data_IF_408592189284
#
_entry.id   IF_408592189284
#
_cell.length_a   1.000
_cell.length_b   1.000
_cell.length_c   1.000
_cell.angle_alpha   90.00
_cell.angle_beta   90.00
_cell.angle_gamma   90.00
#
_symmetry.space_group_name_H-M   'P 1'
#
loop_
_entity.id
_entity.type
_entity.pdbx_description
1 polymer ?
#
# COMPACT_ATOMS: atom_id res chain seq x y z
N UNK A 1 -9.11 15.89 24.19
CA UNK A 1 -8.72 16.40 24.99
C UNK A 1 -8.90 16.94 25.83
N UNK A 2 -8.40 17.03 27.67
CA UNK A 2 -9.03 18.02 28.43
C UNK A 2 -8.11 19.09 28.44
N UNK A 3 -8.37 20.66 29.10
CA UNK A 3 -8.02 21.14 28.86
C UNK A 3 -6.99 21.38 29.79
N UNK A 4 -7.01 20.51 30.93
CA UNK A 4 -6.19 21.10 32.14
C UNK A 4 -4.24 20.45 31.26
N UNK A 5 -4.61 19.65 30.73
CA UNK A 5 -3.14 18.84 30.33
C UNK A 5 -2.73 19.53 29.34
N UNK A 6 -3.30 20.61 28.64
CA UNK A 6 -2.71 21.95 27.54
C UNK A 6 -1.44 22.69 28.60
N UNK A 7 -0.55 22.89 27.62
CA UNK A 7 0.78 23.85 27.90
C UNK A 7 0.22 25.27 28.40
N UNK A 8 -1.37 25.79 27.60
CA UNK A 8 -1.39 26.71 28.07
C UNK A 8 -2.05 27.41 29.71
N UNK A 9 -1.85 26.24 30.12
CA UNK A 9 -2.73 26.52 31.20
C UNK A 9 -0.88 26.52 32.38
N UNK A 10 0.04 26.00 31.71
CA UNK A 10 1.16 26.76 32.83
C UNK A 10 2.01 28.04 32.14
N UNK A 11 1.51 28.37 31.33
CA UNK A 11 1.91 29.84 30.63
C UNK A 11 1.17 30.77 31.19
N UNK A 12 0.28 30.39 31.72
CA UNK A 12 -0.14 31.91 33.16
C UNK A 12 0.51 32.51 34.15
N UNK A 13 0.33 34.00 33.59
CA UNK A 13 1.90 34.45 34.45
C UNK A 13 2.97 34.82 33.31
N UNK A 14 3.47 34.10 32.75
CA UNK A 14 4.55 34.34 32.01
C UNK A 14 4.05 35.51 31.07
N UNK A 15 5.01 36.61 30.62
CA UNK A 15 4.39 37.92 29.95
C UNK A 15 4.01 37.38 28.95
N UNK A 16 4.80 36.64 27.72
CA UNK A 16 4.43 36.30 26.30
C UNK A 16 3.78 34.96 26.33
N UNK A 17 3.69 34.67 26.48
CA UNK A 17 3.05 32.93 26.82
C UNK A 17 3.83 31.96 25.89
N UNK A 18 5.36 32.12 25.29
CA UNK A 18 6.16 31.22 24.95
C UNK A 18 6.22 32.19 23.41
N UNK A 19 6.16 32.92 22.95
CA UNK A 19 5.98 33.55 21.83
C UNK A 19 6.81 34.94 21.59
N UNK A 20 8.19 34.95 22.32
CA UNK A 20 9.15 35.83 22.68
C UNK A 20 8.60 36.94 22.78
N UNK A 21 9.59 38.34 23.10
CA UNK A 21 9.82 39.54 23.42
C UNK A 21 9.33 40.06 22.61
N UNK A 22 10.25 40.33 21.11
CA UNK A 22 10.81 41.09 19.90
C UNK A 22 9.70 40.71 18.85
N UNK A 23 9.84 39.32 18.33
CA UNK A 23 9.04 38.67 17.32
C UNK A 23 7.82 38.82 17.40
N UNK A 24 7.32 38.51 18.13
CA UNK A 24 5.53 38.59 18.99
C UNK A 24 4.86 37.32 18.39
N UNK A 25 3.72 36.43 18.42
CA UNK A 25 2.73 36.16 17.46
C UNK A 25 2.13 37.27 16.91
N UNK A 26 2.24 37.23 15.52
CA UNK A 26 1.71 38.02 14.50
C UNK A 26 0.77 37.19 13.82
N UNK A 27 -0.49 37.67 13.01
CA UNK A 27 -1.78 37.40 12.46
C UNK A 27 -1.02 36.09 11.39
N UNK A 28 0.08 36.42 9.94
CA UNK A 28 0.36 35.73 9.15
C UNK A 28 1.93 36.29 8.74
N UNK A 29 2.47 36.13 9.20
CA UNK A 29 3.78 36.24 9.26
C UNK A 29 4.37 35.37 7.71
N UNK A 30 4.79 36.00 6.38
CA UNK A 30 4.74 35.07 5.65
C UNK A 30 3.38 34.71 4.30
N UNK A 31 2.36 34.90 4.85
CA UNK A 31 1.18 34.87 4.11
C UNK A 31 0.17 33.67 4.48
N UNK A 32 -0.57 33.27 3.77
CA UNK A 32 -1.57 31.97 4.33
C UNK A 32 -1.59 31.00 2.84
N UNK A 33 -1.76 30.22 3.78
CA UNK A 33 -1.68 28.54 3.03
C UNK A 33 -0.10 28.26 2.37
N UNK A 34 -0.61 28.10 1.03
CA UNK A 34 0.88 27.65 0.35
C UNK A 34 1.60 28.76 -0.37
N UNK A 35 1.36 29.98 -0.02
CA UNK A 35 1.85 31.21 -0.23
C UNK A 35 3.07 31.18 -0.27
N UNK A 36 3.85 32.11 -1.56
CA UNK A 36 5.09 32.59 -1.24
C UNK A 36 6.05 31.28 -2.39
N UNK A 37 5.22 30.20 -2.64
CA UNK A 37 6.10 28.89 -2.72
C UNK A 37 6.57 28.88 -4.11
N UNK A 38 6.54 29.77 -4.98
CA UNK A 38 7.83 29.73 -5.79
C UNK A 38 8.64 31.28 -5.78
N UNK A 39 8.71 31.91 -4.72
CA UNK A 39 9.44 33.33 -4.28
C UNK A 39 9.97 33.00 -2.71
N UNK A 40 9.46 33.75 -1.82
CA UNK A 40 9.74 34.07 -0.48
C UNK A 40 9.99 32.45 0.09
N UNK A 41 9.11 31.26 0.01
CA UNK A 41 8.95 30.18 0.51
C UNK A 41 9.54 28.78 -0.44
N UNK A 42 10.34 29.09 -1.49
CA UNK A 42 10.64 28.47 -2.31
C UNK A 42 11.54 27.43 -1.86
N UNK A 43 12.66 27.83 -0.86
CA UNK A 43 13.75 26.82 -0.41
C UNK A 43 12.90 25.99 0.21
N UNK A 44 11.80 26.51 0.76
CA UNK A 44 11.05 24.74 1.35
C UNK A 44 10.83 23.97 0.69
N UNK A 45 9.71 24.35 -0.55
CA UNK A 45 8.96 23.33 -1.46
C UNK A 45 10.13 22.76 -2.47
N UNK A 46 11.15 23.58 -2.74
CA UNK A 46 12.47 22.29 -3.32
C UNK A 46 13.38 21.53 -2.72
N UNK A 47 13.70 21.58 -1.19
CA UNK A 47 13.99 21.07 -0.26
C UNK A 47 13.19 19.40 -0.39
N UNK A 48 11.80 20.02 -0.16
CA UNK A 48 10.84 18.82 1.06
C UNK A 48 10.11 18.05 -0.34
N UNK A 49 9.61 19.10 -1.34
CA UNK A 49 8.52 18.78 -2.12
C UNK A 49 8.64 18.58 -3.62
N UNK A 50 9.71 18.70 -4.10
CA UNK A 50 10.84 18.75 -5.72
C UNK A 50 9.51 17.96 -6.77
N UNK A 51 9.07 18.29 -7.60
CA UNK A 51 8.14 18.27 -8.52
C UNK A 51 6.62 18.84 -8.09
N UNK A 52 6.70 19.48 -6.88
CA UNK A 52 5.54 20.29 -6.87
C UNK A 52 4.57 20.97 -7.93
N UNK A 53 5.45 22.23 -8.29
CA UNK A 53 5.31 22.76 -9.56
C UNK A 53 5.58 22.03 -11.25
N UNK A 54 4.79 21.84 -11.74
CA UNK A 54 4.93 21.58 -12.99
C UNK A 54 3.36 20.48 -13.73
N UNK A 55 3.96 20.24 -15.14
CA UNK A 55 2.49 19.40 -15.44
C UNK A 55 3.23 18.09 -16.21
N UNK A 56 2.70 16.90 -15.64
CA UNK A 56 3.19 15.64 -16.06
C UNK A 56 2.01 14.94 -16.28
N UNK A 57 2.28 14.02 -17.44
CA UNK A 57 1.15 12.92 -18.02
C UNK A 57 0.01 13.62 -18.88
N UNK A 58 -1.02 12.49 -19.08
CA UNK A 58 -2.12 13.10 -19.93
C UNK A 58 -2.86 12.49 -18.79
N UNK A 59 -4.07 13.71 -18.84
CA UNK A 59 -5.72 13.87 -18.15
C UNK A 59 -6.05 12.99 -19.04
N UNK A 60 -6.59 11.22 -17.74
CA UNK A 60 -7.25 10.55 -18.33
C UNK A 60 -9.50 11.06 -17.28
N UNK A 61 -10.01 11.36 -18.37
CA UNK A 61 -11.38 11.64 -17.92
C UNK A 61 -12.87 10.28 -17.58
N UNK A 62 -13.61 10.62 -16.78
CA UNK A 62 -14.75 9.84 -16.43
C UNK A 62 -13.80 8.44 -15.63
N UNK A 63 -12.75 8.24 -14.89
CA UNK A 63 -12.10 7.23 -14.87
C UNK A 63 -13.06 6.15 -13.76
N UNK A 64 -13.55 5.18 -14.12
CA UNK A 64 -14.01 4.25 -13.57
C UNK A 64 -13.06 2.76 -12.71
N UNK A 65 -12.65 3.58 -11.49
CA UNK A 65 -11.71 2.44 -10.90
C UNK A 65 -12.02 1.28 -11.00
N UNK A 66 -13.16 0.43 -11.03
CA UNK A 66 -13.39 -0.67 -11.30
C UNK A 66 -13.12 -1.41 -12.59
N UNK A 67 -12.83 -0.87 -13.20
CA UNK A 67 -12.16 -1.59 -14.78
C UNK A 67 -10.73 -1.35 -14.50
N UNK A 68 -10.01 -0.83 -13.42
CA UNK A 68 -8.79 -1.18 -13.35
C UNK A 68 -8.54 -2.25 -11.94
N UNK A 69 -9.63 -2.88 -11.23
CA UNK A 69 -9.57 -3.45 -10.09
C UNK A 69 -8.76 -4.45 -10.37
N UNK A 70 -7.68 -4.45 -10.17
CA UNK A 70 -6.59 -5.88 -10.13
C UNK A 70 -5.64 -5.88 -8.96
N UNK A 71 -6.48 -6.50 -8.18
CA UNK A 71 -5.80 -6.79 -6.67
C UNK A 71 -5.03 -7.92 -6.94
N UNK A 72 -3.78 -8.10 -6.41
CA UNK A 72 -2.89 -8.85 -6.46
C UNK A 72 -1.77 -9.56 -5.39
N UNK A 73 -1.51 -11.17 -5.78
CA UNK A 73 -1.05 -11.61 -4.78
C UNK A 73 0.20 -12.53 -4.92
N UNK A 74 0.86 -12.71 -3.70
CA UNK A 74 1.90 -13.54 -4.55
C UNK A 74 2.27 -14.49 -3.72
N UNK A 75 3.60 -15.42 -4.48
CA UNK A 75 3.81 -16.95 -4.18
C UNK A 75 3.70 -17.33 -2.62
N UNK A 76 4.62 -16.57 -2.15
CA UNK A 76 4.75 -16.82 -0.50
C UNK A 76 3.88 -16.39 0.02
N UNK A 77 2.26 -16.20 0.05
CA UNK A 77 1.32 -15.85 0.49
C UNK A 77 0.13 -16.61 -0.14
N UNK A 78 0.26 -17.58 -1.09
CA UNK A 78 -0.57 -18.75 -1.64
C UNK A 78 -1.21 -19.69 -0.42
N UNK A 79 0.08 -20.26 0.61
CA UNK A 79 -0.24 -21.16 1.18
C UNK A 79 -0.61 -20.52 2.57
N UNK A 80 -0.53 -19.29 2.62
CA UNK A 80 -1.44 -18.38 3.47
C UNK A 80 -3.18 -18.36 3.80
N UNK A 81 -3.36 -18.61 2.75
CA UNK A 81 -4.89 -18.58 2.08
C UNK A 81 -5.96 -19.98 1.94
N UNK A 82 -5.32 -20.94 2.87
CA UNK A 82 -5.43 -22.37 3.06
C UNK A 82 -5.43 -22.34 4.48
N UNK A 83 -6.50 -22.62 5.02
CA UNK A 83 -7.00 -22.53 6.40
C UNK A 83 -5.98 -23.59 7.03
N UNK A 84 -5.20 -23.29 8.18
CA UNK A 84 -3.47 -24.02 8.51
C UNK A 84 -4.35 -25.39 8.95
N UNK A 85 -5.02 -26.11 9.26
CA UNK A 85 -5.64 -27.66 9.62
C UNK A 85 -5.26 -28.26 8.47
N UNK A 86 -5.98 -27.79 7.26
CA UNK A 86 -5.91 -28.09 5.70
C UNK A 86 -4.67 -27.62 5.17
N UNK A 87 -3.81 -27.17 5.55
CA UNK A 87 -2.14 -26.52 5.26
C UNK A 87 -1.55 -27.39 5.32
N UNK A 88 -1.32 -28.12 6.75
CA UNK A 88 -0.39 -29.02 6.96
C UNK A 88 -0.97 -30.21 6.60
N UNK A 89 -2.26 -30.83 6.54
CA UNK A 89 -2.05 -31.75 5.81
C UNK A 89 -1.92 -32.18 4.88
N UNK A 90 -1.77 -31.30 3.74
CA UNK A 90 -1.47 -31.03 2.39
C UNK A 90 0.08 -31.23 2.61
N UNK A 91 0.68 -30.12 3.08
CA UNK A 91 2.41 -30.06 3.73
C UNK A 91 2.70 -31.82 4.02
N UNK A 92 1.77 -32.38 4.60
CA UNK A 92 2.75 -33.23 5.41
C UNK A 92 2.21 -35.06 4.51
N UNK A 93 1.47 -34.95 3.45
CA UNK A 93 0.95 -36.01 2.55
C UNK A 93 1.14 -35.61 1.01
N UNK A 94 2.17 -36.31 0.49
CA UNK A 94 1.86 -36.55 -0.95
C UNK A 94 1.02 -37.58 -1.41
N UNK A 95 -0.02 -36.70 -1.29
CA UNK A 95 -1.23 -37.38 -2.43
C UNK A 95 -1.21 -37.11 -3.33
N UNK A 96 -2.08 -37.82 -4.06
CA UNK A 96 -2.49 -37.28 -5.77
C UNK A 96 -3.46 -35.86 -5.97
N UNK A 97 -4.22 -35.66 -4.32
CA UNK A 97 -5.12 -34.81 -4.60
C UNK A 97 -4.58 -33.11 -4.07
N UNK A 98 -4.29 -32.12 -5.25
CA UNK A 98 -3.97 -31.12 -5.26
C UNK A 98 -4.84 -30.45 -4.74
N UNK A 99 -4.41 -29.22 -3.34
CA UNK A 99 -5.99 -27.95 -3.06
C UNK A 99 -5.82 -27.38 -4.59
N UNK A 100 -7.02 -27.01 -4.47
CA UNK A 100 -7.31 -25.89 -5.47
C UNK A 100 -7.60 -24.46 -4.58
N UNK A 101 -6.77 -23.55 -5.32
CA UNK A 101 -7.18 -22.19 -4.50
C UNK A 101 -8.32 -21.33 -5.36
N UNK A 102 -8.80 -20.91 -5.47
CA UNK A 102 -9.97 -19.83 -6.16
C UNK A 102 -9.40 -18.25 -5.31
N UNK A 103 -8.71 -17.68 -5.94
CA UNK A 103 -8.12 -16.07 -5.81
C UNK A 103 -9.56 -15.26 -5.75
N UNK A 104 -10.23 -15.21 -6.50
CA UNK A 104 -11.01 -14.61 -7.54
C UNK A 104 -11.92 -14.31 -5.99
N UNK A 105 -12.91 -15.30 -5.86
CA UNK A 105 -13.72 -15.76 -4.43
C UNK A 105 -12.78 -14.77 -3.19
N UNK A 106 -11.61 -14.45 -3.20
CA UNK A 106 -10.46 -14.31 -2.12
C UNK A 106 -10.31 -12.95 -2.66
N UNK A 107 -10.67 -12.51 -3.39
CA UNK A 107 -10.74 -10.78 -3.81
C UNK A 107 -9.37 -10.50 -4.46
N UNK A 108 -8.63 -11.55 -5.06
CA UNK A 108 -7.48 -11.42 -6.23
C UNK A 108 -7.36 -11.77 -7.21
N UNK A 109 -7.15 -11.11 -8.20
CA UNK A 109 -7.07 -11.25 -9.50
C UNK A 109 -6.25 -11.19 -10.30
N UNK A 110 -5.01 -11.02 -9.50
CA UNK A 110 -3.27 -11.44 -10.48
C UNK A 110 -2.45 -12.18 -9.19
N UNK A 111 -1.90 -12.67 -10.18
CA UNK A 111 -0.66 -13.81 -8.84
C UNK A 111 0.52 -13.08 -9.63
N UNK A 112 1.78 -12.90 -8.93
CA UNK A 112 3.38 -12.78 -9.27
C UNK A 112 3.77 -13.08 -8.76
N UNK A 113 4.97 -13.63 -9.16
CA UNK A 113 5.87 -14.42 -8.92
C UNK A 113 6.69 -14.58 -7.65
N UNK A 114 7.20 -13.31 -6.94
CA UNK A 114 7.42 -13.09 -5.88
C UNK A 114 7.78 -14.52 -4.50
N UNK A 115 8.76 -14.69 -4.34
CA UNK A 115 8.49 -15.62 -3.31
C UNK A 115 8.84 -17.15 -3.91
N UNK A 116 9.40 -18.49 -3.12
CA UNK A 116 9.13 -19.21 -3.13
C UNK A 116 8.25 -20.67 -2.57
N UNK A 117 6.98 -21.54 -3.49
CA UNK A 117 6.70 -22.13 -3.07
C UNK A 117 7.22 -23.61 -2.38
N UNK A 118 6.44 -24.09 -1.86
CA UNK A 118 6.74 -25.81 -0.91
C UNK A 118 6.88 -26.66 -2.61
N UNK A 119 7.34 -27.83 -2.34
CA UNK A 119 7.53 -28.49 -3.23
C UNK A 119 6.24 -29.38 -3.17
N UNK A 120 4.84 -28.93 -3.15
CA UNK A 120 3.39 -29.19 -3.15
C UNK A 120 3.06 -28.85 -3.95
N UNK A 121 1.98 -29.67 -5.20
CA UNK A 121 1.24 -29.24 -5.90
C UNK A 121 0.25 -28.38 -5.93
N UNK A 122 0.02 -27.39 -6.27
CA UNK A 122 -1.54 -26.26 -5.96
C UNK A 122 -1.77 -25.92 -7.29
N UNK A 123 -3.65 -26.06 -7.41
CA UNK A 123 -4.10 -25.83 -8.24
C UNK A 123 -4.25 -23.81 -8.44
N UNK A 124 -4.18 -23.37 -8.71
CA UNK A 124 -4.51 -22.14 -8.91
C UNK A 124 -5.14 -21.41 -9.96
N UNK A 125 -6.87 -20.80 -9.32
CA UNK A 125 -7.55 -20.35 -10.17
C UNK A 125 -7.44 -18.35 -10.49
N UNK A 126 -6.92 -18.02 -11.17
CA UNK A 126 -6.92 -16.61 -11.68
C UNK A 126 -6.99 -16.27 -12.85
N UNK A 127 -7.39 -15.14 -12.87
CA UNK A 127 -7.68 -14.12 -14.06
C UNK A 127 -6.08 -13.62 -14.63
N UNK A 128 -5.43 -13.71 -14.23
CA UNK A 128 -3.87 -12.94 -14.50
C UNK A 128 -2.77 -13.69 -13.56
N UNK A 129 -1.93 -13.98 -14.51
CA UNK A 129 -0.71 -14.88 -13.69
C UNK A 129 0.63 -13.89 -14.49
N UNK A 130 1.66 -13.97 -13.60
CA UNK A 130 2.95 -13.87 -14.42
C UNK A 130 3.91 -14.47 -14.86
N UNK A 131 4.68 -14.49 -15.59
CA UNK A 131 5.29 -15.69 -16.39
C UNK A 131 6.03 -16.03 -15.20
N UNK A 132 6.76 -15.42 -14.83
CA UNK A 132 7.30 -16.08 -13.67
C UNK A 132 6.51 -16.92 -12.31
N UNK A 133 5.71 -16.55 -12.16
CA UNK A 133 4.76 -17.46 -11.26
C UNK A 133 3.88 -18.64 -11.90
N UNK A 134 4.04 -18.44 -13.43
CA UNK A 134 3.82 -19.29 -13.95
C UNK A 134 4.37 -20.79 -14.16
N UNK A 135 5.71 -20.43 -13.72
CA UNK A 135 7.02 -20.93 -13.90
C UNK A 135 7.33 -21.79 -13.14
N UNK A 136 7.32 -20.78 -11.79
CA UNK A 136 7.39 -21.20 -10.53
C UNK A 136 6.00 -22.15 -10.18
N UNK A 137 4.94 -22.00 -10.45
CA UNK A 137 3.81 -23.11 -10.26
C UNK A 137 3.88 -24.20 -10.56
N UNK A 138 4.27 -24.22 -12.05
CA UNK A 138 5.03 -25.57 -12.98
C UNK A 138 5.60 -26.26 -12.00
N UNK A 139 7.22 -25.47 -11.69
CA UNK A 139 8.06 -26.54 -11.35
C UNK A 139 7.72 -26.88 -9.91
N UNK A 140 7.07 -26.53 -9.20
CA UNK A 140 6.11 -27.02 -8.21
C UNK A 140 5.44 -28.19 -8.45
N UNK A 141 5.06 -28.75 -9.34
CA UNK A 141 4.12 -29.53 -10.12
C UNK A 141 2.32 -29.20 -9.81
N UNK A 142 2.17 -28.17 -9.88
CA UNK A 142 1.26 -27.32 -9.60
C UNK A 142 0.28 -27.16 -11.22
N UNK A 143 -0.56 -26.88 -10.84
CA UNK A 143 -1.44 -26.23 -12.53
C UNK A 143 -2.22 -24.97 -12.13
N UNK A 144 -2.33 -23.82 -13.38
CA UNK A 144 -2.91 -22.66 -13.57
C UNK A 144 -4.39 -22.81 -14.32
N UNK A 145 -5.16 -22.68 -13.82
CA UNK A 145 -6.77 -22.32 -14.78
C UNK A 145 -7.08 -20.93 -14.07
N UNK A 146 -6.55 -20.36 -15.95
CA UNK A 146 -7.37 -18.90 -16.13
C UNK A 146 -9.13 -18.82 -16.17
N UNK A 147 -9.78 -17.72 -15.42
CA UNK A 147 -10.78 -17.53 -15.13
C UNK A 147 -11.04 -16.12 -15.70
N UNK A 148 -12.51 -16.16 -16.35
CA UNK A 148 -12.42 -14.65 -17.12
C UNK A 148 -12.97 -13.67 -15.60
#
# INVERSE_FOLDING_TARGET
>A
MPTRLSKTRKHRGHVSAGHGRVGKHRKHPGGRGLAGGQHHHRTNLDKYHPGYFGKVGMRYFHKQQNHFWKPVVNLDKLWSLVPAEKRDEYLAKKGDKAPVLDLLSLGYSKVLGKGRLPNVPLVVRARYVSKEAEKKIKEAGGVIQLVA
#
